data_IF_650913654382
#
_entry.id   IF_650913654382
#
_cell.length_a   1.000
_cell.length_b   1.000
_cell.length_c   1.000
_cell.angle_alpha   90.00
_cell.angle_beta   90.00
_cell.angle_gamma   90.00
#
_symmetry.space_group_name_H-M   'P 1'
#
loop_
_entity.id
_entity.type
_entity.pdbx_description
1 polymer ?
#
# COMPACT_ATOMS: atom_id res chain seq x y z
N UNK A 1 20.01 -0.62 12.82
CA UNK A 1 19.57 0.50 12.71
C UNK A 1 19.85 1.32 13.98
N UNK A 2 19.33 2.21 13.25
CA UNK A 2 19.46 3.46 14.30
C UNK A 2 17.97 3.97 14.77
N UNK A 3 17.88 4.42 15.73
CA UNK A 3 16.43 4.61 16.20
C UNK A 3 15.70 5.67 15.31
N UNK A 4 16.17 6.95 14.46
CA UNK A 4 15.62 7.54 13.65
C UNK A 4 15.32 6.39 12.46
N UNK A 5 16.21 5.44 11.94
CA UNK A 5 16.39 4.76 11.04
C UNK A 5 14.88 3.87 11.11
N UNK A 6 14.65 3.76 12.51
CA UNK A 6 13.87 2.54 13.08
C UNK A 6 12.44 3.15 12.49
N UNK A 7 12.48 4.32 13.05
CA UNK A 7 11.19 5.62 13.48
C UNK A 7 10.19 5.64 12.14
N UNK A 8 11.52 6.08 10.91
CA UNK A 8 11.29 6.47 9.27
C UNK A 8 11.04 4.72 8.96
N UNK A 9 11.32 3.79 9.13
CA UNK A 9 11.07 2.66 8.43
C UNK A 9 9.57 1.94 8.92
N UNK A 10 9.52 1.86 10.28
CA UNK A 10 8.22 1.78 11.05
C UNK A 10 7.00 2.44 10.97
N UNK A 11 7.57 4.11 10.85
CA UNK A 11 6.22 4.76 10.82
C UNK A 11 5.87 4.85 12.50
N UNK A 12 7.00 4.72 13.43
CA UNK A 12 6.58 4.89 14.52
C UNK A 12 7.44 6.24 14.94
N UNK A 13 6.36 6.83 16.30
CA UNK A 13 7.26 7.79 17.00
C UNK A 13 8.42 7.68 17.82
N UNK A 14 9.09 8.21 17.54
CA UNK A 14 10.47 8.48 18.87
C UNK A 14 10.39 8.05 20.23
N UNK A 15 9.20 8.85 20.21
CA UNK A 15 8.54 8.45 22.50
C UNK A 15 8.20 6.90 22.66
N UNK A 16 7.50 6.53 21.29
CA UNK A 16 6.98 4.96 21.61
C UNK A 16 8.45 4.26 21.49
N UNK A 17 9.51 4.43 20.55
CA UNK A 17 11.04 3.34 20.39
C UNK A 17 11.80 3.57 21.97
N UNK A 18 11.56 4.82 22.25
CA UNK A 18 12.05 5.19 23.73
C UNK A 18 11.26 4.19 24.79
N UNK A 19 10.13 4.46 24.73
CA UNK A 19 9.38 3.59 25.42
C UNK A 19 9.94 1.85 25.41
N UNK A 20 9.73 1.44 24.24
CA UNK A 20 10.76 -0.10 23.64
C UNK A 20 11.96 -0.35 24.14
N UNK A 21 12.51 0.48 24.54
CA UNK A 21 14.08 0.31 24.72
C UNK A 21 13.63 0.16 26.24
N UNK A 22 12.80 0.58 26.95
CA UNK A 22 12.88 0.05 28.28
C UNK A 22 11.64 -1.28 28.80
N UNK A 23 10.85 -1.04 27.81
CA UNK A 23 9.80 -2.19 27.96
C UNK A 23 9.48 -3.45 27.04
N UNK A 24 10.56 -3.14 26.41
CA UNK A 24 10.32 -4.34 24.66
C UNK A 24 12.00 -4.24 24.71
N UNK A 25 12.67 -4.58 25.48
CA UNK A 25 14.63 -4.40 25.22
C UNK A 25 14.45 -5.63 23.85
N UNK A 26 14.15 -6.57 24.01
CA UNK A 26 14.46 -7.90 23.12
C UNK A 26 13.94 -7.27 21.88
N UNK A 27 12.73 -6.82 21.54
CA UNK A 27 12.36 -6.10 20.28
C UNK A 27 13.24 -5.30 19.96
N UNK A 28 13.45 -4.20 20.59
CA UNK A 28 14.31 -2.89 20.24
C UNK A 28 16.01 -3.23 20.03
N UNK A 29 16.66 -4.08 20.41
CA UNK A 29 17.41 -4.83 20.10
C UNK A 29 17.82 -5.61 18.82
N UNK A 30 16.67 -6.27 18.41
CA UNK A 30 16.70 -6.90 17.64
C UNK A 30 16.43 -5.74 16.65
N UNK A 31 15.59 -4.51 16.49
CA UNK A 31 15.29 -3.50 15.43
C UNK A 31 16.90 -2.91 15.25
N UNK A 32 18.00 -2.57 16.43
CA UNK A 32 19.06 -2.60 16.26
C UNK A 32 19.65 -3.05 15.82
N UNK A 33 19.59 -4.45 15.56
CA UNK A 33 20.53 -5.26 15.04
C UNK A 33 20.47 -5.20 13.87
N UNK A 34 19.09 -4.86 13.35
CA UNK A 34 19.17 -5.38 11.95
C UNK A 34 20.16 -4.06 10.22
N UNK A 35 20.58 -4.91 9.48
CA UNK A 35 21.06 -3.57 8.43
C UNK A 35 19.44 -2.94 7.67
N UNK A 36 20.04 -1.53 7.98
CA UNK A 36 19.17 -0.85 7.67
C UNK A 36 18.55 -0.66 6.01
N UNK A 37 19.80 -0.90 4.97
CA UNK A 37 19.43 -1.09 3.88
C UNK A 37 18.45 -2.90 3.20
N UNK A 38 18.83 -3.77 4.00
CA UNK A 38 18.42 -4.53 3.77
C UNK A 38 17.08 -4.86 4.65
N UNK A 39 16.59 -3.98 5.59
CA UNK A 39 15.47 -3.77 6.17
C UNK A 39 14.35 -3.07 5.58
N UNK A 40 15.38 -1.99 5.01
CA UNK A 40 13.97 -0.97 4.20
C UNK A 40 14.13 -1.76 2.35
N UNK A 41 14.91 -2.67 2.21
CA UNK A 41 14.32 -3.56 0.36
C UNK A 41 13.43 -4.51 1.46
N UNK A 42 13.54 -4.93 2.43
CA UNK A 42 12.35 -6.45 2.37
C UNK A 42 11.20 -5.91 3.09
N UNK A 43 10.91 -4.61 4.01
CA UNK A 43 9.87 -3.87 4.42
C UNK A 43 9.07 -3.57 3.12
N UNK A 44 9.61 -3.36 2.21
CA UNK A 44 9.25 -2.70 0.66
C UNK A 44 8.55 -3.89 0.04
N UNK A 45 9.13 -5.29 0.13
CA UNK A 45 8.70 -6.69 0.09
C UNK A 45 7.65 -6.83 0.33
N UNK A 46 6.59 -6.49 0.40
CA UNK A 46 5.07 -6.62 0.39
C UNK A 46 4.52 -7.94 -0.17
N UNK A 47 4.63 -8.59 0.68
CA UNK A 47 3.80 -10.30 0.07
C UNK A 47 2.41 -9.80 -1.21
N UNK A 48 2.46 -9.11 -2.43
CA UNK A 48 1.39 -9.15 -2.83
C UNK A 48 0.51 -10.45 -3.60
N UNK A 49 1.23 -11.25 -3.25
CA UNK A 49 0.76 -12.24 -4.15
C UNK A 49 0.13 -13.41 -3.12
N UNK A 50 0.25 -12.78 -1.97
CA UNK A 50 -0.85 -13.88 -0.96
C UNK A 50 -2.49 -13.44 -1.59
N UNK A 51 -3.12 -14.73 -1.47
CA UNK A 51 -4.62 -14.95 -1.11
C UNK A 51 -4.95 -14.96 -0.18
N UNK A 52 -6.03 -13.95 0.09
CA UNK A 52 -6.91 -13.49 1.46
C UNK A 52 -8.57 -14.08 1.01
N UNK A 53 -9.23 -13.77 2.11
CA UNK A 53 -11.06 -14.06 1.56
C UNK A 53 -11.41 -12.60 1.44
N UNK A 54 -11.99 -12.34 0.66
CA UNK A 54 -12.47 -11.64 0.44
C UNK A 54 -14.18 -11.04 0.80
N UNK A 55 -14.37 -10.12 1.35
CA UNK A 55 -15.57 -10.01 1.58
C UNK A 55 -16.44 -8.75 1.07
N UNK A 56 -17.51 -8.82 0.29
CA UNK A 56 -17.58 -8.08 -0.49
C UNK A 56 -18.33 -6.63 0.06
N UNK A 57 -18.70 -7.13 1.29
CA UNK A 57 -19.70 -6.25 1.81
C UNK A 57 -18.85 -5.30 2.43
N UNK A 58 -17.29 -5.47 2.78
CA UNK A 58 -16.79 -4.48 3.24
C UNK A 58 -16.46 -2.91 2.94
N UNK A 59 -16.56 -2.97 1.46
CA UNK A 59 -16.68 -2.10 0.37
C UNK A 59 -18.14 -1.63 -0.20
N UNK A 60 -18.09 -0.09 -0.81
CA UNK A 60 -19.10 0.45 -1.26
C UNK A 60 -19.19 -0.45 -3.05
N UNK A 61 -18.64 -0.93 -3.45
CA UNK A 61 -19.54 -1.69 -4.49
C UNK A 61 -18.37 -2.99 -4.70
N UNK A 62 -18.91 -3.89 -5.01
CA UNK A 62 -18.27 -5.20 -4.85
C UNK A 62 -17.25 -4.95 -6.65
N UNK A 63 -16.12 -5.04 -6.46
CA UNK A 63 -15.53 -4.90 -7.91
C UNK A 63 -15.15 -6.56 -8.19
N UNK A 64 -15.31 -7.58 -7.84
CA UNK A 64 -15.14 -8.78 -8.14
C UNK A 64 -16.97 -9.75 -8.30
N UNK A 65 -17.26 -9.02 -9.27
CA UNK A 65 -18.83 -8.75 -9.33
C UNK A 65 -19.41 -10.20 -9.46
N UNK A 66 -18.81 -11.30 -10.77
CA UNK A 66 -18.87 -12.45 -10.50
C UNK A 66 -18.98 -13.51 -9.44
N UNK A 67 -18.33 -12.68 -8.16
CA UNK A 67 -18.54 -13.60 -7.01
C UNK A 67 -19.14 -12.45 -5.93
N UNK A 68 -20.77 -12.66 -6.34
CA UNK A 68 -21.34 -11.75 -4.48
C UNK A 68 -21.38 -12.44 -3.18
N UNK A 69 -20.50 -13.50 -2.95
CA UNK A 69 -20.10 -14.27 -1.55
C UNK A 69 -18.42 -14.04 -1.81
N UNK A 70 -18.70 -14.67 -0.12
CA UNK A 70 -17.08 -14.19 0.43
C UNK A 70 -16.23 -15.41 -0.95
N UNK A 71 -15.10 -14.56 -1.64
CA UNK A 71 -14.55 -15.63 -2.59
C UNK A 71 -12.47 -15.01 -2.39
N UNK A 72 -11.85 -16.14 -2.86
CA UNK A 72 -9.82 -16.06 -2.54
C UNK A 72 -9.54 -15.42 -3.47
N UNK A 73 -9.21 -13.70 -3.33
CA UNK A 73 -8.81 -12.88 -4.28
C UNK A 73 -7.04 -12.58 -3.91
N UNK A 74 -6.53 -12.29 -4.54
CA UNK A 74 -4.96 -11.75 -4.55
C UNK A 74 -5.11 -10.25 -3.82
N UNK A 75 -4.20 -10.34 -2.68
CA UNK A 75 -4.15 -8.84 -1.93
C UNK A 75 -3.65 -7.80 -3.48
N UNK A 76 -2.91 -8.19 -4.11
CA UNK A 76 -2.63 -7.24 -5.49
C UNK A 76 -3.90 -6.64 -6.11
N UNK A 77 -4.79 -7.94 -6.22
CA UNK A 77 -6.13 -7.16 -7.18
C UNK A 77 -6.90 -6.92 -6.49
N UNK A 78 -7.14 -7.25 -5.27
CA UNK A 78 -8.31 -5.90 -4.43
C UNK A 78 -7.52 -4.53 -4.53
N UNK A 79 -6.37 -4.36 -3.72
CA UNK A 79 -5.64 -3.14 -3.30
C UNK A 79 -6.16 -1.91 -4.89
N UNK A 80 -5.28 -2.84 -6.06
CA UNK A 80 -5.28 -2.80 -7.50
C UNK A 80 -6.50 -1.60 -7.48
N UNK A 81 -8.12 -3.35 -7.59
CA UNK A 81 -9.07 -2.58 -8.26
C UNK A 81 -9.55 -1.25 -7.65
N UNK A 82 -9.55 -1.43 -5.93
CA UNK A 82 -10.25 -0.45 -5.61
C UNK A 82 -9.72 0.67 -5.48
N UNK A 83 -8.42 0.82 -5.80
CA UNK A 83 -7.28 2.38 -5.71
C UNK A 83 -7.86 2.93 -7.03
N UNK A 84 -8.40 2.39 -7.98
CA UNK A 84 -9.50 2.92 -9.43
C UNK A 84 -10.68 3.67 -9.13
N UNK A 85 -11.29 3.13 -7.91
CA UNK A 85 -12.41 4.33 -7.83
C UNK A 85 -12.46 5.74 -6.68
N UNK A 86 -11.13 5.48 -6.72
CA UNK A 86 -11.08 6.81 -5.50
C UNK A 86 -11.79 7.27 -4.33
N UNK A 87 -12.39 6.06 -4.11
CA UNK A 87 -13.58 6.38 -3.00
C UNK A 87 -12.84 6.21 -1.69
N UNK A 88 -12.76 7.49 -0.74
CA UNK A 88 -11.75 7.51 0.05
C UNK A 88 -12.19 6.52 1.35
N UNK A 89 -13.17 6.33 1.39
CA UNK A 89 -14.05 5.19 2.52
C UNK A 89 -13.39 3.93 1.75
N UNK A 90 -13.49 3.05 1.13
CA UNK A 90 -12.78 2.23 0.13
C UNK A 90 -11.47 2.01 0.49
N UNK A 91 -10.73 2.87 0.59
CA UNK A 91 -9.13 3.32 0.52
C UNK A 91 -9.09 2.94 2.30
N UNK A 92 -9.86 3.65 2.85
CA UNK A 92 -9.21 3.52 4.39
C UNK A 92 -9.71 1.86 4.75
N UNK A 93 -10.52 1.14 4.12
CA UNK A 93 -11.12 0.27 4.25
C UNK A 93 -9.55 -1.01 4.10
N UNK A 94 -8.92 -0.33 2.69
CA UNK A 94 -7.56 -0.97 2.54
C UNK A 94 -6.50 -0.87 3.12
N UNK A 95 -6.27 0.47 3.73
CA UNK A 95 -5.70 0.55 4.64
C UNK A 95 -5.58 0.19 6.12
N UNK A 96 -7.21 -0.05 6.71
CA UNK A 96 -6.98 -0.82 8.01
C UNK A 96 -6.84 -2.27 7.59
N UNK A 97 -7.01 -3.21 6.60
CA UNK A 97 -7.17 -4.37 6.47
C UNK A 97 -5.52 -4.87 6.07
N UNK A 98 -4.84 -3.83 5.00
CA UNK A 98 -4.08 -4.56 4.40
C UNK A 98 -2.93 -3.39 4.86
N UNK A 99 -2.77 -2.31 5.81
CA UNK A 99 -1.38 -1.29 5.98
C UNK A 99 -1.11 -0.77 4.93
N UNK A 100 -1.43 1.14 5.37
CA UNK A 100 -0.48 1.92 4.98
C UNK A 100 -0.07 1.79 3.74
N UNK A 101 1.51 0.84 4.07
CA UNK A 101 2.88 0.24 3.30
C UNK A 101 2.35 0.02 2.48
N UNK A 102 1.24 -1.30 2.47
CA UNK A 102 1.29 -2.31 1.58
C UNK A 102 0.11 -2.08 0.21
N UNK A 103 -0.61 -0.91 1.03
CA UNK A 103 -1.83 -0.04 -0.01
C UNK A 103 -0.93 0.83 -0.82
N UNK A 104 -0.16 1.60 -0.75
CA UNK A 104 1.23 2.83 -0.99
C UNK A 104 1.68 2.27 -2.36
N UNK A 105 2.23 0.54 -1.28
CA UNK A 105 3.42 0.22 -2.53
C UNK A 105 2.61 -0.41 -3.58
N UNK A 106 1.01 -0.96 -3.41
CA UNK A 106 0.84 -1.26 -4.62
C UNK A 106 0.16 -0.10 -5.61
N UNK A 107 -0.12 0.71 -5.10
CA UNK A 107 -0.39 2.34 -5.65
C UNK A 107 0.73 2.71 -6.51
N UNK A 108 1.31 2.51 -5.98
CA UNK A 108 2.89 3.45 -6.76
C UNK A 108 3.34 1.70 -7.86
N UNK A 109 3.17 0.77 -7.93
CA UNK A 109 3.24 -0.33 -8.65
C UNK A 109 2.69 -0.55 -9.73
N UNK A 110 1.38 0.06 -9.42
CA UNK A 110 -0.09 0.32 -10.47
C UNK A 110 0.91 1.07 -11.41
N UNK A 111 0.89 2.29 -10.57
CA UNK A 111 1.04 3.47 -11.99
C UNK A 111 2.46 3.92 -12.66
N UNK A 112 3.39 3.14 -12.07
CA UNK A 112 4.68 2.36 -12.61
C UNK A 112 4.60 1.80 -13.89
N UNK A 113 3.91 0.70 -13.66
CA UNK A 113 3.25 -0.38 -14.87
C UNK A 113 2.57 0.54 -16.14
N UNK A 114 1.36 1.30 -15.07
CA UNK A 114 0.60 2.20 -16.32
C UNK A 114 1.34 2.89 -17.14
N UNK A 115 2.20 3.73 -16.50
CA UNK A 115 3.19 4.62 -17.65
C UNK A 115 4.39 4.25 -18.29
N UNK A 116 4.47 3.00 -17.73
CA UNK A 116 5.61 2.31 -18.72
C UNK A 116 4.91 1.88 -20.14
N UNK A 117 3.75 1.08 -20.11
CA UNK A 117 3.09 0.91 -21.06
C UNK A 117 2.64 2.09 -21.88
N UNK A 118 2.68 3.46 -21.70
CA UNK A 118 2.92 5.33 -22.18
C UNK A 118 1.82 5.16 -22.89
N UNK A 119 0.86 4.44 -22.13
CA UNK A 119 -0.77 4.32 -22.41
C UNK A 119 -2.01 4.38 -21.53
N UNK A 120 -3.15 4.93 -21.67
CA UNK A 120 -4.16 4.14 -20.87
C UNK A 120 -5.28 4.17 -21.55
N UNK A 121 -5.53 2.95 -21.58
CA UNK A 121 -6.40 2.05 -22.90
C UNK A 121 -7.71 2.23 -22.21
N UNK A 122 -8.75 3.13 -22.83
CA UNK A 122 -9.80 2.98 -22.39
C UNK A 122 -10.80 2.70 -23.79
N UNK A 123 -11.93 2.06 -23.52
CA UNK A 123 -12.74 1.36 -24.69
C UNK A 123 -12.88 1.92 -25.77
N UNK A 124 -11.88 2.12 -26.61
CA UNK A 124 -11.88 2.49 -27.88
C UNK A 124 -11.00 3.39 -28.03
N UNK A 125 -10.26 3.91 -27.14
CA UNK A 125 -9.45 5.27 -27.70
C UNK A 125 -8.10 4.82 -26.56
N UNK A 126 -6.85 5.10 -26.57
CA UNK A 126 -5.99 4.69 -26.39
C UNK A 126 -5.17 6.33 -25.55
N UNK A 127 -5.42 6.73 -24.45
CA UNK A 127 -4.97 7.98 -23.97
C UNK A 127 -3.25 8.09 -23.61
N UNK A 128 -2.32 8.67 -24.78
CA UNK A 128 -1.06 8.75 -24.02
C UNK A 128 -1.09 9.37 -22.69
N UNK A 129 0.28 8.66 -22.39
CA UNK A 129 0.44 9.16 -20.63
C UNK A 129 1.84 9.52 -20.94
N UNK A 130 2.38 10.79 -20.31
CA UNK A 130 3.62 11.18 -20.34
C UNK A 130 4.25 12.44 -19.52
N UNK A 131 5.03 12.07 -19.22
CA UNK A 131 6.07 12.97 -18.03
C UNK A 131 5.96 11.48 -16.86
N UNK A 132 5.96 12.36 -15.63
CA UNK A 132 6.71 11.09 -14.67
C UNK A 132 5.10 10.71 -13.76
N UNK A 133 5.11 10.07 -13.22
CA UNK A 133 3.82 9.48 -12.92
C UNK A 133 3.45 10.18 -11.62
N UNK A 134 4.56 10.22 -10.78
CA UNK A 134 4.66 10.98 -9.52
C UNK A 134 4.05 12.49 -9.63
N UNK A 135 3.66 12.91 -10.86
CA UNK A 135 3.03 14.29 -11.17
C UNK A 135 1.46 14.11 -11.62
N UNK A 136 1.30 12.89 -11.95
CA UNK A 136 -0.37 12.85 -12.02
C UNK A 136 -0.97 12.83 -11.41
N UNK A 137 -2.34 14.00 -11.05
CA UNK A 137 -3.20 14.38 -10.04
C UNK A 137 -3.70 13.40 -8.96
N UNK A 138 -4.55 12.45 -10.22
CA UNK A 138 -5.32 11.25 -9.20
C UNK A 138 -4.24 10.45 -8.33
N UNK A 139 -3.05 10.12 -8.87
CA UNK A 139 -1.86 9.79 -8.21
C UNK A 139 -1.84 10.28 -6.91
N UNK A 140 -1.64 11.37 -6.70
CA UNK A 140 -1.29 12.06 -5.86
C UNK A 140 -2.88 12.37 -4.65
N UNK A 141 -3.76 12.07 -5.69
CA UNK A 141 -4.61 12.29 -4.79
C UNK A 141 -4.86 11.28 -3.71
N UNK A 142 -4.64 10.15 -4.45
CA UNK A 142 -4.42 8.88 -3.54
C UNK A 142 -3.64 8.72 -2.72
N UNK A 143 -2.75 9.36 -3.12
CA UNK A 143 -1.29 9.53 -2.48
C UNK A 143 -1.60 10.00 -1.02
N UNK A 144 -2.35 11.00 -1.38
CA UNK A 144 -2.67 11.92 -0.12
C UNK A 144 -3.44 11.07 1.11
N UNK A 145 -4.84 10.54 0.13
CA UNK A 145 -6.08 9.66 1.25
C UNK A 145 -5.19 8.55 1.77
N UNK A 146 -3.99 7.91 1.30
CA UNK A 146 -3.26 6.95 2.00
C UNK A 146 -2.67 7.61 3.02
N UNK A 147 -1.99 8.52 2.73
CA UNK A 147 -1.10 9.29 3.85
C UNK A 147 -2.00 9.66 5.10
N UNK A 148 -3.16 9.85 4.71
CA UNK A 148 -3.90 10.92 5.91
C UNK A 148 -4.64 9.05 6.82
N UNK A 149 -4.79 7.51 6.27
CA UNK A 149 -4.55 6.63 6.90
C UNK A 149 -3.29 6.51 7.98
#
# INVERSE_FOLDING_TARGET
>A
MTQQQISKLLDVPDRTLRDWKKNRHRLYNLLESLDYVEAKEKINAVDVEDMVVFEPNKYSYNLFWQTNEKSEQRVYSIISNYLSTINENDIKTLCNQFGKNMVKSVLKDKYKKMFAKGYLSTNGIDIPLSGKFEQNDIYKQLLGIINDC
#
